data_IF_220281932580
#
_entry.id   IF_220281932580
#
_cell.length_a   1.000
_cell.length_b   1.000
_cell.length_c   1.000
_cell.angle_alpha   90.00
_cell.angle_beta   90.00
_cell.angle_gamma   90.00
#
_symmetry.space_group_name_H-M   'P 1'
#
loop_
_entity.id
_entity.type
_entity.pdbx_description
1 polymer ?
#
# COMPACT_ATOMS: atom_id res chain seq x y z
N UNK A 1 -7.52 -12.52 9.79
CA UNK A 1 -8.12 -13.33 8.76
C UNK A 1 -7.86 -15.05 9.14
N UNK A 2 -6.73 -15.77 9.55
CA UNK A 2 -6.54 -17.12 9.70
C UNK A 2 -7.99 -17.57 9.93
N UNK A 3 -8.82 -16.94 11.37
CA UNK A 3 -10.56 -17.51 11.67
C UNK A 3 -11.30 -17.42 10.79
N UNK A 4 -11.39 -16.52 9.91
CA UNK A 4 -12.70 -16.53 8.61
C UNK A 4 -11.53 -17.89 7.56
N UNK A 5 -10.55 -17.68 7.73
CA UNK A 5 -10.21 -18.61 6.41
C UNK A 5 -10.43 -20.31 7.05
N UNK A 6 -10.18 -20.55 8.29
CA UNK A 6 -10.83 -21.55 8.80
C UNK A 6 -12.03 -21.96 8.82
N UNK A 7 -12.94 -20.67 9.21
CA UNK A 7 -14.80 -21.01 8.99
C UNK A 7 -14.73 -21.28 7.38
N UNK A 8 -14.40 -20.66 6.51
CA UNK A 8 -14.91 -20.98 5.08
C UNK A 8 -13.49 -20.88 3.92
N UNK A 9 -12.73 -21.34 3.64
CA UNK A 9 -11.75 -21.54 2.73
C UNK A 9 -11.90 -20.66 1.14
N UNK A 10 -13.41 -21.18 0.53
CA UNK A 10 -13.69 -20.64 -0.43
C UNK A 10 -14.39 -19.03 -0.75
N UNK A 11 -14.39 -19.10 0.75
CA UNK A 11 -15.13 -17.73 0.46
C UNK A 11 -13.74 -16.49 0.89
N UNK A 12 -14.12 -15.22 -0.37
CA UNK A 12 -13.27 -14.38 -0.32
C UNK A 12 -13.07 -13.43 0.90
N UNK A 13 -12.06 -12.89 1.84
CA UNK A 13 -11.82 -12.38 2.84
C UNK A 13 -12.01 -10.63 2.47
N UNK A 14 -12.29 -9.68 2.94
CA UNK A 14 -12.55 -8.41 2.47
C UNK A 14 -11.60 -7.78 3.69
N UNK A 15 -10.97 -6.84 3.67
CA UNK A 15 -9.86 -6.18 4.21
C UNK A 15 -10.30 -4.54 3.50
N UNK A 16 -10.72 -3.98 4.66
CA UNK A 16 -10.77 -2.24 4.72
C UNK A 16 -10.08 -1.77 5.39
N UNK A 17 -8.88 -0.86 4.67
CA UNK A 17 -8.23 0.04 5.08
C UNK A 17 -8.39 1.36 5.41
N UNK A 18 -8.02 2.02 5.91
CA UNK A 18 -7.92 3.16 6.66
C UNK A 18 -6.53 3.06 7.14
N UNK A 19 -5.35 3.38 6.88
CA UNK A 19 -4.27 3.28 7.73
C UNK A 19 -3.60 4.44 6.99
N UNK A 20 -2.28 5.20 7.95
CA UNK A 20 -1.06 6.10 7.70
C UNK A 20 -0.28 5.20 7.46
N UNK A 21 -0.33 3.96 7.91
CA UNK A 21 1.07 3.46 7.19
C UNK A 21 1.68 2.90 9.05
N UNK A 22 2.88 2.54 9.48
CA UNK A 22 3.07 2.06 10.73
C UNK A 22 4.37 1.36 10.81
N UNK A 23 4.37 0.21 11.26
CA UNK A 23 5.69 -0.87 11.90
C UNK A 23 5.73 -1.52 10.64
N UNK A 24 7.59 -1.58 9.29
CA UNK A 24 7.48 -2.42 8.25
C UNK A 24 7.11 -4.03 9.03
N UNK A 25 7.57 -4.62 9.68
CA UNK A 25 7.82 -5.35 10.31
C UNK A 25 6.02 -6.26 10.64
N UNK A 26 5.26 -5.45 11.00
CA UNK A 26 3.85 -5.60 11.32
C UNK A 26 3.19 -5.90 10.36
N UNK A 27 3.86 -5.10 9.45
CA UNK A 27 2.32 -5.28 8.12
C UNK A 27 3.12 -5.89 7.05
N UNK A 28 4.15 -6.38 7.15
CA UNK A 28 4.89 -7.47 6.69
C UNK A 28 4.04 -8.98 7.52
N UNK A 29 4.30 -9.64 8.49
CA UNK A 29 3.44 -10.29 9.08
C UNK A 29 1.97 -10.49 8.52
N UNK A 30 0.91 -9.02 8.44
CA UNK A 30 -0.08 -9.24 7.61
C UNK A 30 -0.49 -9.43 6.20
N UNK A 31 0.86 -8.86 5.64
CA UNK A 31 0.74 -9.10 4.64
C UNK A 31 1.31 -10.61 4.09
N UNK A 32 2.40 -11.43 4.63
CA UNK A 32 2.42 -12.64 4.60
C UNK A 32 1.32 -13.66 5.02
N UNK A 33 0.28 -13.18 6.21
CA UNK A 33 -1.03 -14.00 6.19
C UNK A 33 -1.79 -14.00 5.39
N UNK A 34 -2.00 -12.50 4.39
CA UNK A 34 -2.81 -12.42 3.21
C UNK A 34 -2.36 -13.62 1.79
N UNK A 35 -0.89 -13.98 2.11
CA UNK A 35 -0.19 -14.88 0.95
C UNK A 35 -0.52 -16.43 1.68
N UNK A 36 -0.03 -16.54 2.44
CA UNK A 36 -0.52 -17.80 3.59
C UNK A 36 -1.85 -18.25 3.60
N UNK A 37 -2.94 -17.93 3.80
CA UNK A 37 -4.23 -18.23 3.70
C UNK A 37 -4.67 -18.45 2.23
N UNK A 38 -5.40 -19.46 1.96
CA UNK A 38 -6.18 -20.12 0.92
C UNK A 38 -6.48 -19.51 0.04
N UNK A 39 -7.89 -18.50 0.90
CA UNK A 39 -8.75 -18.20 0.63
C UNK A 39 -8.09 -16.24 -0.48
N UNK A 40 -8.39 -15.91 -0.99
CA UNK A 40 -8.42 -14.35 -1.68
C UNK A 40 -9.07 -13.32 -0.69
N UNK A 41 -7.83 -12.23 -0.86
CA UNK A 41 -8.15 -11.15 -0.22
C UNK A 41 -8.56 -10.00 -0.75
N UNK A 42 -9.58 -9.46 -0.77
CA UNK A 42 -10.02 -8.08 -1.20
C UNK A 42 -9.78 -6.80 -0.61
N UNK A 43 -9.31 -6.11 -1.19
CA UNK A 43 -8.60 -5.23 -0.60
C UNK A 43 -9.69 -3.38 -1.04
N UNK A 44 -10.08 -3.01 0.24
CA UNK A 44 -10.74 -1.66 0.06
C UNK A 44 -10.23 -0.30 0.57
N UNK A 45 -10.01 0.56 0.31
CA UNK A 45 -9.25 1.56 0.55
C UNK A 45 -10.53 2.51 1.11
N UNK A 46 -10.71 2.64 2.76
CA UNK A 46 -11.40 3.82 2.63
C UNK A 46 -10.93 4.98 3.34
N UNK A 47 -11.06 6.26 2.98
CA UNK A 47 -10.63 7.33 3.25
C UNK A 47 -8.12 6.97 2.69
N UNK A 48 -7.99 6.64 4.15
CA UNK A 48 -6.37 6.87 3.73
C UNK A 48 -5.63 5.29 3.37
N UNK A 49 -4.89 5.05 2.50
CA UNK A 49 -3.85 3.81 2.52
C UNK A 49 -2.54 4.67 2.17
N UNK A 50 -2.03 4.51 3.53
CA UNK A 50 -0.30 5.66 3.19
C UNK A 50 0.59 4.51 3.58
N UNK A 51 2.04 4.78 3.14
CA UNK A 51 3.31 3.49 3.60
C UNK A 51 2.96 2.29 3.77
N UNK A 52 2.97 1.38 4.93
CA UNK A 52 2.73 -0.02 5.10
C UNK A 52 0.89 -0.20 4.91
N UNK A 53 0.40 1.06 4.54
CA UNK A 53 -1.53 0.79 4.13
C UNK A 53 -1.73 0.68 3.30
N UNK A 54 -0.44 1.33 2.09
CA UNK A 54 -0.57 1.16 0.61
C UNK A 54 0.09 0.05 0.24
N UNK A 55 1.12 -0.62 0.82
CA UNK A 55 1.32 -1.87 0.36
C UNK A 55 0.17 -2.77 0.64
N UNK A 56 -0.46 -2.95 1.71
CA UNK A 56 -1.49 -3.88 2.19
C UNK A 56 -2.38 -4.20 1.01
N UNK A 57 -3.18 -2.67 1.04
CA UNK A 57 -4.06 -2.50 -0.35
C UNK A 57 -3.08 -3.11 -1.21
N UNK A 58 -2.36 -2.75 -1.84
CA UNK A 58 -2.12 -2.80 -3.34
C UNK A 58 -1.44 -4.71 -3.30
N UNK A 59 -1.59 -5.77 -1.74
CA UNK A 59 -1.04 -6.97 -1.61
C UNK A 59 -2.46 -7.47 -1.76
N UNK A 60 -3.85 -7.03 -1.89
CA UNK A 60 -4.76 -7.86 -2.40
C UNK A 60 -4.99 -8.61 -3.66
N UNK A 61 -6.09 -9.36 -3.75
CA UNK A 61 -5.51 -10.41 -5.16
C UNK A 61 -5.68 -9.56 -6.30
N UNK A 62 -5.19 -9.56 -6.94
CA UNK A 62 -5.07 -8.90 -8.28
C UNK A 62 -6.73 -8.89 -8.81
N UNK A 63 -7.45 -7.83 -9.45
CA UNK A 63 -8.76 -7.57 -10.11
C UNK A 63 -9.84 -7.60 -8.77
N UNK A 64 -9.23 -7.63 -7.40
CA UNK A 64 -9.96 -7.40 -6.39
C UNK A 64 -9.70 -6.21 -5.27
N UNK A 65 -8.65 -5.24 -5.88
CA UNK A 65 -8.12 -4.22 -5.20
C UNK A 65 -8.85 -2.92 -5.47
N UNK A 66 -9.48 -2.41 -4.54
CA UNK A 66 -10.22 -1.39 -5.33
C UNK A 66 -10.62 0.23 -4.22
N UNK A 67 -11.08 0.95 -4.18
CA UNK A 67 -10.73 2.36 -3.27
C UNK A 67 -12.24 3.13 -3.56
N UNK A 68 -12.47 3.84 -2.62
CA UNK A 68 -13.42 4.99 -2.32
C UNK A 68 -13.12 6.20 -3.35
N UNK A 69 -13.81 6.48 -3.77
CA UNK A 69 -13.65 7.76 -4.67
C UNK A 69 -12.68 9.45 -3.96
N UNK A 70 -13.07 9.18 -2.81
CA UNK A 70 -12.06 10.50 -2.31
C UNK A 70 -10.86 9.95 -1.47
N UNK A 71 -10.64 8.29 -1.68
CA UNK A 71 -9.50 8.05 -0.92
C UNK A 71 -8.17 8.64 -1.41
N UNK A 72 -7.06 8.79 -0.65
CA UNK A 72 -5.71 9.11 -0.86
C UNK A 72 -5.09 7.34 -0.58
N UNK A 73 -3.59 7.44 -1.48
CA UNK A 73 -3.31 6.48 -1.44
C UNK A 73 -1.50 6.89 -1.54
N UNK A 74 -1.35 6.69 -1.02
CA UNK A 74 0.63 7.20 -0.96
C UNK A 74 1.57 6.29 -0.73
N UNK A 75 2.40 6.38 -1.20
CA UNK A 75 3.73 5.30 -1.11
C UNK A 75 5.18 6.18 -1.00
N UNK A 76 5.71 6.18 -0.01
CA UNK A 76 7.16 6.32 0.05
C UNK A 76 8.18 5.27 0.76
N UNK A 77 9.43 5.51 0.41
CA UNK A 77 10.42 4.31 1.62
C UNK A 77 10.57 4.37 3.14
N UNK A 78 10.70 3.39 3.44
CA UNK A 78 10.35 3.08 5.06
C UNK A 78 11.02 3.94 5.65
N UNK A 79 10.74 4.46 6.73
CA UNK A 79 11.12 5.46 7.80
C UNK A 79 11.76 4.95 9.05
N UNK A 80 13.24 4.96 9.48
CA UNK A 80 14.06 4.83 10.73
C UNK A 80 14.89 5.82 11.48
N UNK A 81 15.22 5.65 12.12
CA UNK A 81 16.19 6.31 12.76
C UNK A 81 17.60 5.11 13.46
N UNK A 82 18.21 5.99 13.88
CA UNK A 82 19.64 5.33 14.20
C UNK A 82 20.24 6.47 15.27
N UNK A 83 20.98 6.07 16.91
CA UNK A 83 21.55 6.18 17.27
C UNK A 83 22.53 5.23 18.35
N UNK A 84 23.89 5.96 18.65
CA UNK A 84 23.97 4.92 19.31
C UNK A 84 25.79 5.03 18.92
N UNK A 85 26.89 3.85 18.97
CA UNK A 85 28.04 3.87 18.62
C UNK A 85 28.14 3.65 17.25
N UNK A 86 29.40 4.25 16.56
CA UNK A 86 29.22 3.93 14.91
C UNK A 86 28.70 2.40 14.57
N UNK A 87 28.97 1.34 14.77
CA UNK A 87 28.61 -0.09 14.62
C UNK A 87 27.53 -0.19 14.44
N UNK A 88 26.47 0.53 15.79
CA UNK A 88 25.41 -0.01 16.17
C UNK A 88 24.37 1.02 14.67
N UNK A 89 24.99 2.49 14.63
CA UNK A 89 24.34 3.35 13.61
C UNK A 89 24.21 2.49 11.90
N UNK A 90 25.55 1.86 11.87
CA UNK A 90 25.93 1.49 10.98
C UNK A 90 24.75 -0.01 10.39
N UNK A 91 24.95 -0.37 11.55
CA UNK A 91 23.89 -2.00 11.66
C UNK A 91 22.55 -1.63 11.23
N UNK A 92 21.66 -0.45 12.02
CA UNK A 92 20.33 -0.40 11.25
C UNK A 92 20.42 0.71 9.96
N UNK A 93 21.57 0.80 9.66
CA UNK A 93 21.52 1.77 8.32
C UNK A 93 21.35 0.71 7.04
N UNK A 94 22.14 -0.31 7.24
CA UNK A 94 22.33 -1.60 6.59
C UNK A 94 20.65 -2.16 6.56
N UNK A 95 20.49 -2.43 7.99
CA UNK A 95 18.58 -3.16 8.05
C UNK A 95 17.74 -2.11 6.86
N UNK A 96 17.34 -0.59 7.48
CA UNK A 96 16.35 0.02 6.63
C UNK A 96 16.81 -0.28 5.13
N UNK A 97 18.41 -0.18 4.63
CA UNK A 97 18.00 -0.39 2.82
C UNK A 97 17.84 -1.64 2.37
N UNK A 98 18.15 -2.54 3.52
CA UNK A 98 17.49 -4.18 3.10
C UNK A 98 15.97 -4.06 3.13
N UNK A 99 15.42 -3.94 4.15
CA UNK A 99 13.56 -3.47 4.27
C UNK A 99 12.77 -2.92 2.67
N UNK A 100 13.89 -1.62 2.42
CA UNK A 100 13.33 -0.63 1.72
C UNK A 100 13.71 -1.64 0.18
N UNK A 101 14.65 -2.82 0.27
CA UNK A 101 14.94 -3.15 -1.10
C UNK A 101 13.38 -4.39 -1.30
N UNK A 102 13.26 -5.04 0.10
CA UNK A 102 12.16 -6.26 0.01
C UNK A 102 11.04 -5.66 -0.64
N UNK A 103 10.67 -3.67 0.50
CA UNK A 103 9.27 -3.76 0.07
C UNK A 103 8.87 -3.04 -1.42
N UNK A 104 10.51 -2.49 -2.30
CA UNK A 104 10.41 -1.95 -3.22
C UNK A 104 9.88 -3.23 -4.47
N UNK A 105 10.76 -4.36 -3.69
CA UNK A 105 10.37 -5.51 -4.72
C UNK A 105 9.23 -6.31 -4.88
N UNK A 106 8.09 -6.13 -3.75
CA UNK A 106 7.24 -6.42 -3.89
C UNK A 106 5.95 -5.83 -4.73
N UNK A 107 6.40 -4.26 -4.46
CA UNK A 107 5.46 -3.13 -4.88
C UNK A 107 5.29 -3.34 -6.15
N UNK A 108 6.70 -3.70 -6.51
CA UNK A 108 7.03 -3.41 -8.09
C UNK A 108 6.19 -4.71 -8.92
N UNK A 109 6.05 -6.10 -7.77
CA UNK A 109 5.75 -7.08 -8.52
C UNK A 109 3.45 -7.33 -8.10
N UNK A 110 3.44 -6.63 -7.28
CA UNK A 110 1.90 -6.36 -7.44
C UNK A 110 1.12 -4.97 -8.02
N UNK A 111 2.14 -4.06 -8.69
CA UNK A 111 1.90 -2.95 -9.44
C UNK A 111 2.08 -3.33 -11.04
N UNK A 112 3.16 -4.08 -11.30
CA UNK A 112 3.71 -4.26 -12.63
C UNK A 112 4.43 -3.52 -12.78
N UNK A 113 5.54 -2.48 -12.46
CA UNK A 113 6.35 -1.56 -12.46
C UNK A 113 7.59 -2.16 -11.76
N UNK A 114 8.83 -1.34 -12.95
CA UNK A 114 9.96 -2.29 -12.42
C UNK A 114 10.25 -1.99 -11.05
N UNK A 115 11.51 -2.38 -10.70
CA UNK A 115 11.79 -1.98 -8.84
C UNK A 115 12.57 -0.81 -9.25
N UNK A 116 13.38 -0.12 -10.12
CA UNK A 116 13.44 1.29 -10.22
C UNK A 116 12.50 2.44 -10.19
N UNK A 117 11.72 1.90 -10.48
CA UNK A 117 10.27 2.88 -10.76
C UNK A 117 9.96 3.13 -9.67
N UNK A 118 9.75 2.13 -8.79
CA UNK A 118 9.17 1.82 -7.43
C UNK A 118 10.19 2.67 -6.04
N UNK A 119 11.51 2.65 -6.78
CA UNK A 119 12.57 3.14 -5.91
C UNK A 119 12.55 5.00 -5.92
N UNK A 120 12.15 5.65 -7.43
CA UNK A 120 12.41 6.51 -7.50
C UNK A 120 11.14 7.44 -7.17
N UNK A 121 9.65 6.67 -7.67
CA UNK A 121 8.63 7.53 -6.88
C UNK A 121 8.88 6.97 -5.20
N UNK A 122 8.95 6.29 -4.41
CA UNK A 122 8.75 6.54 -3.01
C UNK A 122 10.00 7.12 -2.64
N UNK A 123 10.79 7.59 -3.13
CA UNK A 123 12.42 8.73 -2.67
C UNK A 123 11.47 9.50 -1.98
N UNK A 124 10.30 9.70 -2.39
CA UNK A 124 9.74 11.41 -1.59
C UNK A 124 8.20 10.74 -1.37
N UNK A 125 7.36 11.25 -0.61
CA UNK A 125 5.98 10.80 -0.19
C UNK A 125 4.78 11.09 -1.57
N UNK A 126 4.26 10.07 -2.28
CA UNK A 126 4.02 10.18 -3.43
C UNK A 126 2.42 10.34 -3.00
N UNK A 127 1.52 11.37 -2.97
CA UNK A 127 0.26 10.95 -3.26
C UNK A 127 -0.72 10.81 -4.20
N UNK A 128 -1.37 9.60 -4.60
CA UNK A 128 -2.35 9.59 -5.65
C UNK A 128 -3.74 9.99 -5.02
N UNK A 129 -4.60 9.88 -6.30
CA UNK A 129 -5.84 10.23 -5.70
C UNK A 129 -6.08 8.57 -6.17
N UNK A 130 -7.74 7.93 -6.10
CA UNK A 130 -8.00 6.82 -7.15
C UNK A 130 -7.72 6.37 -8.65
N UNK A 131 -7.57 7.29 -8.62
CA UNK A 131 -7.47 7.30 -10.41
C UNK A 131 -6.14 7.07 -10.78
N UNK A 132 -5.45 8.26 -10.37
CA UNK A 132 -3.78 7.81 -10.34
C UNK A 132 -3.47 6.46 -9.85
N UNK A 133 -3.77 6.23 -8.90
CA UNK A 133 -3.50 4.95 -7.77
C UNK A 133 -4.12 3.54 -8.43
N UNK A 134 -5.16 3.77 -9.36
CA UNK A 134 -5.19 2.95 -10.18
C UNK A 134 -4.64 3.03 -11.67
N UNK A 135 -4.47 3.74 -12.39
CA UNK A 135 -3.48 4.08 -13.33
C UNK A 135 -2.22 3.43 -13.17
N UNK A 136 -1.56 3.41 -12.04
CA UNK A 136 -0.01 3.49 -11.36
C UNK A 136 0.07 1.36 -11.23
N UNK A 137 -1.22 1.10 -11.12
CA UNK A 137 -1.79 -0.40 -10.49
C UNK A 137 -1.27 -0.79 -9.34
N UNK A 138 -1.21 0.03 -8.12
CA UNK A 138 -1.96 -0.13 -6.94
C UNK A 138 -3.42 -0.37 -6.43
N UNK A 139 -4.13 -0.49 -7.58
CA UNK A 139 -5.70 -0.84 -7.27
C UNK A 139 -6.39 -0.86 -8.81
N UNK A 140 -7.23 -1.72 -8.71
CA UNK A 140 -8.15 -2.37 -10.00
C UNK A 140 -9.63 -1.47 -10.54
N UNK A 141 -9.75 -0.85 -9.26
CA UNK A 141 -10.75 -0.01 -9.22
C UNK A 141 -11.73 0.91 -8.27
N UNK A 142 -12.50 1.98 -9.17
CA UNK A 142 -12.98 2.69 -8.04
C UNK A 142 -14.69 2.57 -7.93
N UNK A 143 -14.27 2.21 -6.57
CA UNK A 143 -16.42 1.74 -6.01
C UNK A 143 -17.25 2.83 -6.00
N UNK A 144 -18.29 2.71 -6.67
CA UNK A 144 -19.05 3.89 -7.22
C UNK A 144 -19.74 4.61 -5.73
N UNK A 145 -20.15 5.58 -5.57
CA UNK A 145 -20.86 6.16 -4.32
C UNK A 145 -21.53 7.20 -5.22
N UNK A 146 -22.93 7.49 -4.03
CA UNK A 146 -23.82 7.91 -4.64
C UNK A 146 -23.86 10.04 -4.90
N UNK A 147 -22.58 10.44 -5.00
CA UNK A 147 -21.99 11.58 -5.25
C UNK A 147 -21.11 11.12 -6.32
N UNK A 148 -20.57 10.21 -6.65
CA UNK A 148 -20.10 10.21 -7.61
C UNK A 148 -20.29 9.55 -8.81
N UNK A 149 -20.19 9.94 -10.33
CA UNK A 149 -19.36 10.95 -10.84
C UNK A 149 -19.89 12.59 -10.71
N UNK A 150 -21.48 12.64 -10.23
CA UNK A 150 -22.39 13.78 -10.10
C UNK A 150 -20.83 15.08 -9.22
N UNK A 151 -20.44 14.74 -8.57
CA UNK A 151 -18.97 15.88 -8.04
C UNK A 151 -17.84 16.09 -8.74
N UNK A 152 -17.44 16.70 -9.02
CA UNK A 152 -15.86 17.19 -9.96
C UNK A 152 -14.93 17.55 -8.90
N UNK A 153 -14.36 16.65 -9.08
CA UNK A 153 -12.69 16.50 -7.91
C UNK A 153 -12.01 18.01 -8.63
N UNK A 154 -11.52 19.05 -7.46
CA UNK A 154 -10.57 19.53 -8.01
C UNK A 154 -9.46 19.16 -8.76
N UNK A 155 -8.80 19.86 -9.48
CA UNK A 155 -7.62 20.31 -9.88
C UNK A 155 -6.57 19.54 -8.64
N UNK A 156 -5.42 19.33 -8.56
CA UNK A 156 -4.36 19.15 -7.79
C UNK A 156 -3.76 20.67 -7.39
N UNK A 157 -3.45 21.42 -6.42
CA UNK A 157 -2.69 22.59 -6.64
C UNK A 157 -1.04 22.51 -7.05
N UNK A 158 -0.75 23.42 -7.64
CA UNK A 158 0.41 23.77 -8.17
C UNK A 158 1.59 24.05 -6.37
N UNK A 159 2.53 23.52 -6.73
CA UNK A 159 3.24 23.82 -5.24
C UNK A 159 4.30 25.15 -5.83
N UNK A 160 3.80 26.00 -6.66
CA UNK A 160 4.47 27.10 -6.90
C UNK A 160 3.66 28.02 -7.06
N UNK A 161 2.04 28.25 -7.34
CA UNK A 161 1.16 29.28 -7.46
C UNK A 161 1.58 30.26 -6.51
#
# INVERSE_FOLDING_TARGET
MLYLAGENSELDITMYVNSPGGSVSAGMAIYDTMQFIPCDVKTVCFGLAASMGSFLLAAGTRGKRTALPNSRIMIHQPLGGAQGPAADVLLQAKEILFLREILNMHLADMTGKTTEQIKEDCDRDNFMTPEEAKVYGLIDDIVPTKSWPRLTKPARPDLFD
#
